data_IF_509160561292
#
_entry.id   IF_509160561292
#
_cell.length_a   1.000
_cell.length_b   1.000
_cell.length_c   1.000
_cell.angle_alpha   90.00
_cell.angle_beta   90.00
_cell.angle_gamma   90.00
#
_symmetry.space_group_name_H-M   'P 1'
#
loop_
_entity.id
_entity.type
_entity.pdbx_description
1 polymer ?
#
# COMPACT_ATOMS: atom_id res chain seq x y z
N UNK A 1 8.13 2.98 3.23
CA UNK A 1 7.99 4.55 2.94
C UNK A 1 9.09 5.56 2.41
N UNK A 2 9.26 5.88 1.77
CA UNK A 2 9.93 6.32 0.38
C UNK A 2 10.31 4.91 -0.55
N UNK A 3 11.06 5.50 -0.99
CA UNK A 3 11.43 3.95 -2.00
C UNK A 3 12.33 2.65 -1.67
N UNK A 4 12.37 2.62 -0.46
CA UNK A 4 13.19 1.55 0.41
C UNK A 4 14.37 1.04 -0.16
N UNK A 5 14.69 -0.35 -0.01
CA UNK A 5 15.64 -1.13 -0.23
C UNK A 5 16.18 -0.83 -1.52
N UNK A 6 15.31 -0.92 -2.66
CA UNK A 6 15.52 -1.18 -4.70
C UNK A 6 16.25 0.37 -4.61
N UNK A 7 15.89 1.78 -4.12
CA UNK A 7 15.94 2.69 -4.23
C UNK A 7 15.31 3.49 -6.13
N UNK A 8 15.29 4.56 -6.26
CA UNK A 8 15.45 4.61 -8.15
C UNK A 8 16.23 5.50 -8.56
N UNK A 9 16.77 5.65 -10.10
CA UNK A 9 17.61 6.19 -10.58
C UNK A 9 17.54 7.93 -9.93
N UNK A 10 18.83 8.27 -9.55
CA UNK A 10 18.92 9.53 -8.75
C UNK A 10 18.70 9.56 -7.10
N UNK A 11 18.07 8.25 -6.70
CA UNK A 11 17.72 8.13 -5.57
C UNK A 11 18.12 6.81 -4.62
N UNK A 12 19.48 7.04 -3.34
CA UNK A 12 19.70 5.74 -3.23
C UNK A 12 19.12 5.04 -2.48
N UNK A 13 18.83 3.70 -2.45
CA UNK A 13 18.40 2.63 -1.90
C UNK A 13 18.35 3.38 0.01
N UNK A 14 17.32 3.35 0.55
CA UNK A 14 16.81 3.67 2.26
C UNK A 14 17.33 5.14 2.30
N UNK A 15 17.61 5.70 1.61
CA UNK A 15 17.81 7.61 1.75
C UNK A 15 16.17 7.84 2.39
N UNK A 16 16.35 9.10 3.14
CA UNK A 16 15.43 9.66 4.13
C UNK A 16 15.03 10.97 3.15
N UNK A 17 13.85 10.97 2.83
CA UNK A 17 12.77 12.19 1.64
C UNK A 17 12.55 12.79 2.78
N UNK A 18 12.30 14.35 2.14
CA UNK A 18 11.61 15.30 2.74
C UNK A 18 10.57 15.70 2.03
N UNK A 19 9.48 15.92 1.96
CA UNK A 19 8.15 16.91 1.45
C UNK A 19 7.54 17.75 1.99
N UNK A 20 7.99 19.23 1.16
CA UNK A 20 6.89 20.35 1.27
C UNK A 20 5.72 19.62 0.26
N UNK A 21 4.86 19.97 1.09
CA UNK A 21 3.20 19.22 0.29
C UNK A 21 2.18 20.28 0.96
N UNK A 22 1.76 20.80 -0.25
CA UNK A 22 0.33 21.74 0.65
C UNK A 22 -0.90 20.79 -0.48
N UNK A 23 -1.69 20.85 0.27
CA UNK A 23 -3.04 20.14 -0.18
C UNK A 23 -4.09 21.43 -0.77
N UNK A 24 -4.36 21.26 -2.34
CA UNK A 24 -5.65 22.44 -2.46
C UNK A 24 -6.50 22.27 -2.75
N UNK A 25 -6.97 20.03 -2.94
CA UNK A 25 -8.52 20.21 -2.90
C UNK A 25 -8.64 18.63 -3.13
N UNK A 26 -9.66 17.72 -2.67
CA UNK A 26 -9.69 16.45 -2.47
C UNK A 26 -11.19 16.24 -3.13
N UNK A 27 -10.76 15.70 -4.70
CA UNK A 27 -12.41 15.18 -5.25
C UNK A 27 -12.60 14.19 -4.99
N UNK A 28 -14.34 13.97 -4.45
CA UNK A 28 -15.00 12.98 -3.82
C UNK A 28 -14.56 11.65 -4.37
N UNK A 29 -14.56 10.55 -3.84
CA UNK A 29 -13.91 9.27 -5.03
C UNK A 29 -15.61 9.32 -5.15
N UNK A 30 -15.74 8.30 -6.70
CA UNK A 30 -16.94 8.06 -7.39
C UNK A 30 -17.34 6.68 -6.15
N UNK A 31 -18.91 6.97 -6.38
CA UNK A 31 -19.19 5.88 -5.14
C UNK A 31 -19.52 4.74 -5.69
N UNK A 32 -18.56 3.14 -5.19
CA UNK A 32 -18.57 2.11 -5.56
C UNK A 32 -20.29 1.64 -5.66
N UNK A 33 -20.89 1.56 -6.68
CA UNK A 33 -21.60 0.11 -6.76
C UNK A 33 -21.76 -0.69 -6.15
N UNK A 34 -22.05 -1.65 -4.99
CA UNK A 34 -22.05 -2.33 -4.25
C UNK A 34 -21.88 -3.54 -4.89
N UNK A 35 -20.52 -4.38 -5.15
CA UNK A 35 -20.77 -5.35 -5.26
C UNK A 35 -20.04 -6.43 -4.10
N UNK A 36 -21.32 -7.62 -3.76
CA UNK A 36 -21.09 -8.12 -2.38
C UNK A 36 -19.34 -8.84 -2.32
N UNK A 37 -19.13 -8.52 -0.98
CA UNK A 37 -17.52 -9.03 -0.78
C UNK A 37 -18.24 -10.45 0.30
N UNK A 38 -17.35 -11.26 -0.84
CA UNK A 38 -17.25 -12.65 -0.18
C UNK A 38 -16.44 -13.55 -1.32
N UNK A 39 -15.31 -13.51 -0.93
CA UNK A 39 -14.33 -15.01 -1.00
C UNK A 39 -12.65 -14.66 -0.71
N UNK A 40 -12.00 -15.38 0.33
CA UNK A 40 -10.51 -16.25 0.19
C UNK A 40 -9.92 -15.31 0.49
N UNK A 41 -9.57 -15.05 2.34
CA UNK A 41 -8.26 -15.01 3.20
C UNK A 41 -8.21 -15.38 3.97
N UNK A 42 -8.84 -16.83 4.18
CA UNK A 42 -8.78 -17.30 5.76
C UNK A 42 -8.67 -19.12 5.48
N UNK A 43 -7.43 -19.45 4.98
CA UNK A 43 -7.11 -21.15 5.35
C UNK A 43 -5.53 -20.76 5.10
N UNK A 44 -4.17 -20.38 6.23
CA UNK A 44 -3.23 -21.01 6.37
C UNK A 44 -2.71 -21.08 7.32
N UNK A 45 -2.90 -21.93 8.56
CA UNK A 45 -2.49 -22.19 10.03
C UNK A 45 -3.12 -23.23 10.58
N UNK A 46 -2.63 -24.16 9.91
CA UNK A 46 -2.90 -25.86 10.23
C UNK A 46 -2.09 -26.97 9.46
N UNK A 47 -0.92 -26.77 9.94
CA UNK A 47 -0.08 -27.59 9.99
C UNK A 47 0.96 -28.03 10.08
N UNK A 48 1.42 -27.91 11.52
CA UNK A 48 3.15 -28.23 12.45
C UNK A 48 2.76 -29.14 13.52
N UNK A 49 2.05 -30.06 13.24
CA UNK A 49 2.11 -31.78 14.23
C UNK A 49 2.06 -32.57 13.71
N UNK A 50 3.31 -33.04 13.15
CA UNK A 50 3.79 -34.33 13.69
C UNK A 50 5.10 -35.20 12.65
#
# INVERSE_FOLDING_TARGET
>A
LAYGKTGVPGIPANSTLVFDVELLDIKPAPKADAKPADAADAKAADAAKK
#
